data_IF_614495385408
#
_entry.id   IF_614495385408
#
_cell.length_a   1.000
_cell.length_b   1.000
_cell.length_c   1.000
_cell.angle_alpha   90.00
_cell.angle_beta   90.00
_cell.angle_gamma   90.00
#
_symmetry.space_group_name_H-M   'P 1'
#
loop_
_entity.id
_entity.type
_entity.pdbx_description
1 polymer ?
#
# COMPACT_ATOMS: atom_id res chain seq x y z
N UNK A 1 -4.69 -20.53 20.04
CA UNK A 1 -4.81 -20.10 20.13
C UNK A 1 -3.70 -19.75 20.19
N UNK A 2 -3.54 -19.56 20.05
CA UNK A 2 -3.13 -19.16 20.27
C UNK A 2 -2.50 -18.55 21.29
N UNK A 3 -2.36 -18.57 21.65
CA UNK A 3 -2.11 -18.06 22.28
C UNK A 3 -1.39 -17.89 23.29
N UNK A 4 -1.16 -18.11 22.88
CA UNK A 4 -0.85 -18.20 23.71
C UNK A 4 -0.05 -17.34 24.21
N UNK A 5 0.13 -17.43 24.40
CA UNK A 5 0.90 -16.74 24.63
C UNK A 5 1.20 -15.75 24.57
N UNK A 6 1.63 -15.53 24.22
CA UNK A 6 2.53 -14.33 23.91
C UNK A 6 1.87 -13.45 23.40
N UNK A 7 0.98 -13.83 22.83
CA UNK A 7 0.30 -12.89 22.07
C UNK A 7 -1.44 -12.55 23.18
N UNK A 8 -1.23 -12.63 24.19
CA UNK A 8 -2.48 -12.30 24.72
C UNK A 8 -2.99 -10.63 23.79
N UNK A 9 -2.23 -9.88 23.91
CA UNK A 9 -2.64 -8.80 23.12
C UNK A 9 -3.22 -8.75 21.84
N UNK A 10 -2.48 -10.33 21.41
CA UNK A 10 -3.37 -10.71 19.87
C UNK A 10 -4.86 -11.32 20.78
N UNK A 11 -5.78 -11.04 21.36
CA UNK A 11 -6.41 -11.73 21.93
C UNK A 11 -7.68 -11.85 20.82
N UNK A 12 -8.71 -12.64 20.49
CA UNK A 12 -9.56 -13.13 19.37
C UNK A 12 -10.52 -11.57 18.95
N UNK A 13 -10.89 -11.07 19.48
CA UNK A 13 -10.93 -9.49 19.70
C UNK A 13 -10.25 -8.83 18.93
N UNK A 14 -9.35 -8.55 19.44
CA UNK A 14 -8.54 -7.72 18.12
C UNK A 14 -8.16 -8.64 16.83
N UNK A 15 -7.57 -9.78 16.76
CA UNK A 15 -7.52 -10.18 15.69
C UNK A 15 -8.67 -9.65 14.40
N UNK A 16 -9.81 -10.16 15.50
CA UNK A 16 -11.02 -9.78 14.70
C UNK A 16 -10.78 -8.46 13.76
N UNK A 17 -10.77 -7.73 14.58
CA UNK A 17 -10.81 -6.53 14.68
C UNK A 17 -9.82 -5.93 13.46
N UNK A 18 -8.74 -6.76 13.52
CA UNK A 18 -7.63 -6.42 12.53
C UNK A 18 -8.02 -6.68 10.84
N UNK A 19 -8.49 -8.19 11.28
CA UNK A 19 -9.37 -8.34 9.93
C UNK A 19 -10.24 -7.72 9.25
N UNK A 20 -11.08 -7.31 9.97
CA UNK A 20 -12.60 -6.18 9.76
C UNK A 20 -11.90 -4.81 9.79
N UNK A 21 -10.80 -4.74 9.63
CA UNK A 21 -10.17 -3.22 9.06
C UNK A 21 -9.32 -3.28 7.27
N UNK A 22 -8.90 -4.99 7.41
CA UNK A 22 -8.24 -4.95 5.65
C UNK A 22 -9.47 -5.05 5.20
N UNK A 23 -10.71 -6.15 5.60
CA UNK A 23 -11.75 -6.29 4.76
C UNK A 23 -11.94 -4.73 4.54
N UNK A 24 -12.44 -4.84 2.81
CA UNK A 24 -13.59 -3.80 2.00
C UNK A 24 -12.02 -2.82 1.76
N UNK A 25 -10.72 -2.53 2.93
CA UNK A 25 -10.08 -1.54 2.28
C UNK A 25 -9.77 -1.18 1.21
N UNK A 26 -9.41 -0.55 0.27
CA UNK A 26 -9.33 -0.17 -1.02
C UNK A 26 -7.89 -0.32 -1.11
N UNK A 27 -7.14 -0.82 -1.88
CA UNK A 27 -6.03 -0.89 -2.23
C UNK A 27 -5.58 -0.32 -3.66
N UNK A 28 -4.92 0.85 -4.37
CA UNK A 28 -4.23 1.09 -5.70
C UNK A 28 -3.36 0.20 -5.60
N UNK A 29 -2.72 -0.57 -6.73
CA UNK A 29 -1.32 -1.01 -7.13
C UNK A 29 -1.13 -0.49 -8.87
N UNK A 30 -0.26 0.43 -8.43
CA UNK A 30 0.63 0.67 -9.86
C UNK A 30 1.45 0.50 -9.80
N UNK A 31 1.62 -0.67 -11.17
CA UNK A 31 2.69 -0.76 -11.40
C UNK A 31 2.60 -1.63 -12.82
N UNK A 32 3.96 -1.37 -14.16
CA UNK A 32 3.79 -1.97 -15.45
C UNK A 32 3.94 -3.01 -16.12
N UNK A 33 4.37 -3.81 -15.00
CA UNK A 33 4.78 -5.36 -14.68
C UNK A 33 2.88 -6.42 -14.65
N UNK A 34 2.48 -6.81 -15.52
CA UNK A 34 1.23 -7.43 -15.36
C UNK A 34 1.19 -8.76 -13.73
N UNK A 35 2.86 -9.09 -13.62
CA UNK A 35 2.88 -10.13 -12.94
C UNK A 35 2.94 -9.61 -11.69
N UNK A 36 3.51 -8.22 -11.21
CA UNK A 36 3.31 -7.76 -10.01
C UNK A 36 1.92 -7.82 -9.82
N UNK A 37 1.08 -6.79 -10.46
CA UNK A 37 -0.27 -6.68 -10.44
C UNK A 37 -0.98 -7.71 -10.07
N UNK A 38 -0.49 -9.16 -10.72
CA UNK A 38 -1.38 -9.69 -10.53
C UNK A 38 -1.19 -10.38 -9.07
N UNK A 39 0.09 -10.78 -8.87
CA UNK A 39 0.47 -11.53 -7.27
C UNK A 39 -0.01 -10.41 -6.18
N UNK A 40 -0.08 -9.05 -6.92
CA UNK A 40 -0.55 -7.64 -5.23
C UNK A 40 -2.25 -7.98 -5.41
N UNK A 41 -2.77 -8.14 -6.30
CA UNK A 41 -3.99 -8.65 -6.33
C UNK A 41 -4.65 -9.87 -5.79
N UNK A 42 -4.13 -10.63 -6.11
CA UNK A 42 -4.38 -12.02 -5.50
C UNK A 42 -4.23 -11.85 -3.79
N UNK A 43 -3.19 -11.68 -3.58
CA UNK A 43 -2.67 -11.64 -2.06
C UNK A 43 -4.01 -10.15 -1.45
N UNK A 44 -4.29 -9.55 -2.07
CA UNK A 44 -4.88 -8.49 -1.29
C UNK A 44 -6.26 -9.42 -1.07
N UNK A 45 -7.08 -9.91 -2.47
CA UNK A 45 -8.23 -10.26 -2.53
C UNK A 45 -8.71 -10.77 -1.32
N UNK A 46 -7.70 -11.60 -1.17
CA UNK A 46 -7.61 -13.26 -0.68
C UNK A 46 -7.52 -12.67 1.08
N UNK A 47 -7.10 -11.26 1.29
CA UNK A 47 -7.82 -10.71 2.52
C UNK A 47 -8.58 -9.80 3.16
N UNK A 48 -9.70 -9.69 1.65
CA UNK A 48 -10.86 -9.19 1.94
C UNK A 48 -10.96 -7.37 1.41
N UNK A 49 -9.61 -7.36 1.16
CA UNK A 49 -9.17 -5.67 0.11
C UNK A 49 -9.78 -5.66 -1.09
N UNK A 50 -10.54 -4.56 -1.03
CA UNK A 50 -11.39 -4.01 -2.61
C UNK A 50 -10.30 -3.51 -3.72
N UNK A 51 -8.96 -4.10 -4.50
CA UNK A 51 -8.18 -3.68 -5.51
C UNK A 51 -8.81 -3.12 -6.93
N UNK A 52 -7.76 -1.77 -6.94
CA UNK A 52 -7.51 -1.23 -7.82
C UNK A 52 -6.32 -1.22 -8.46
N UNK A 53 -6.56 -1.89 -9.59
CA UNK A 53 -4.71 -1.66 -10.43
C UNK A 53 -4.86 -0.81 -11.48
N UNK A 54 -3.60 -0.12 -11.49
CA UNK A 54 -3.14 0.73 -12.77
C UNK A 54 -1.98 0.05 -13.07
N UNK A 55 -1.44 0.51 -14.69
CA UNK A 55 -0.68 0.03 -14.95
C UNK A 55 0.58 1.17 -15.28
N UNK A 56 -0.07 2.80 -15.19
CA UNK A 56 1.26 3.62 -15.62
C UNK A 56 0.59 4.73 -14.21
N UNK A 57 1.38 5.77 -14.18
CA UNK A 57 0.97 6.83 -13.67
C UNK A 57 -0.27 7.87 -13.72
N UNK A 58 0.08 7.75 -15.10
CA UNK A 58 -1.57 8.77 -16.00
C UNK A 58 -2.53 8.21 -15.03
N UNK A 59 -2.45 6.45 -15.83
CA UNK A 59 -3.90 5.71 -15.20
C UNK A 59 -4.12 5.64 -14.18
N UNK A 60 -3.10 5.51 -12.59
CA UNK A 60 -3.31 5.73 -11.74
C UNK A 60 -3.95 6.95 -11.26
N UNK A 61 -3.31 8.34 -11.53
CA UNK A 61 -3.87 9.51 -11.01
C UNK A 61 -5.50 9.16 -11.33
N UNK A 62 -6.32 8.82 -12.52
CA UNK A 62 -7.27 8.87 -13.00
C UNK A 62 -8.19 8.23 -12.05
N UNK A 63 -7.75 6.87 -11.50
CA UNK A 63 -8.42 6.32 -10.80
C UNK A 63 -8.39 6.49 -9.17
N UNK A 64 -7.53 7.28 -9.06
CA UNK A 64 -7.46 7.29 -7.60
C UNK A 64 -8.43 8.78 -7.67
N UNK A 65 -8.87 9.70 -8.27
CA UNK A 65 -9.82 10.70 -8.42
C UNK A 65 -11.19 9.73 -8.49
N UNK A 66 -11.38 8.96 -8.42
CA UNK A 66 -12.63 7.94 -8.94
C UNK A 66 -12.70 6.66 -8.03
N UNK A 67 -11.50 6.09 -7.53
CA UNK A 67 -11.97 5.46 -6.45
C UNK A 67 -11.87 5.72 -4.79
N UNK A 68 -10.64 6.42 -4.84
CA UNK A 68 -10.11 7.35 -3.30
C UNK A 68 -9.77 6.25 -2.74
N UNK A 69 -8.71 5.68 -2.88
CA UNK A 69 -8.01 4.28 -2.15
C UNK A 69 -7.72 4.73 -0.73
N UNK A 70 -7.73 3.56 0.04
CA UNK A 70 -6.76 4.08 1.44
C UNK A 70 -5.45 4.41 1.25
N UNK A 71 -4.75 3.02 0.52
CA UNK A 71 -3.58 2.46 0.41
C UNK A 71 -3.05 2.54 -0.95
N UNK A 72 -2.12 3.21 -1.51
CA UNK A 72 -1.16 3.05 -2.83
C UNK A 72 0.15 2.30 -2.79
N UNK A 73 0.29 1.57 -3.31
CA UNK A 73 1.19 0.83 -4.01
C UNK A 73 1.98 1.64 -5.33
N UNK A 74 2.95 2.22 -5.64
CA UNK A 74 3.56 2.44 -6.29
C UNK A 74 5.01 2.18 -7.13
N UNK A 75 5.24 1.75 -8.03
CA UNK A 75 6.03 0.87 -8.62
C UNK A 75 6.60 2.65 -9.16
N UNK A 76 8.40 2.32 -8.78
CA UNK A 76 9.24 3.44 -9.32
C UNK A 76 9.41 3.68 -10.45
N UNK A 77 10.23 2.50 -11.26
CA UNK A 77 10.23 2.56 -12.58
C UNK A 77 9.47 1.77 -13.66
N UNK A 78 8.87 3.38 -13.92
CA UNK A 78 7.95 3.42 -14.81
C UNK A 78 8.01 4.14 -15.99
N UNK A 79 7.82 4.12 -17.46
CA UNK A 79 8.02 4.58 -18.54
C UNK A 79 7.03 6.11 -18.25
N UNK A 80 7.65 7.18 -18.98
CA UNK A 80 6.83 8.70 -18.65
C UNK A 80 7.13 9.61 -17.92
N UNK A 81 5.87 8.77 -16.93
CA UNK A 81 6.09 9.08 -15.31
C UNK A 81 6.41 8.33 -14.22
N UNK A 82 7.20 8.51 -13.85
CA UNK A 82 8.16 8.15 -12.80
C UNK A 82 7.53 7.32 -11.40
N UNK A 83 7.87 6.23 -10.57
CA UNK A 83 7.28 6.73 -9.11
C UNK A 83 7.19 7.47 -8.32
N UNK A 84 8.36 8.23 -8.53
CA UNK A 84 8.49 9.81 -7.74
C UNK A 84 7.60 10.30 -8.32
N UNK A 85 7.97 10.91 -9.30
CA UNK A 85 6.53 11.76 -10.09
C UNK A 85 5.34 11.21 -9.62
N UNK A 86 4.51 10.11 -9.97
CA UNK A 86 3.40 9.87 -9.41
C UNK A 86 3.14 9.97 -8.22
N UNK A 87 3.95 9.81 -7.02
CA UNK A 87 4.29 9.92 -5.58
C UNK A 87 3.74 11.75 -5.52
N UNK A 88 4.73 12.67 -6.26
CA UNK A 88 4.62 14.06 -5.75
C UNK A 88 3.15 14.63 -6.36
N UNK A 89 2.73 13.83 -7.47
CA UNK A 89 1.81 14.54 -8.25
C UNK A 89 0.41 14.58 -7.11
N UNK A 90 0.48 13.02 -6.57
CA UNK A 90 -0.34 12.28 -5.67
C UNK A 90 -0.51 12.96 -4.59
N UNK A 91 0.51 13.24 -4.39
CA UNK A 91 0.95 14.11 -2.73
C UNK A 91 0.47 15.94 -2.88
N UNK A 92 0.82 16.36 -4.12
CA UNK A 92 0.23 17.87 -4.07
C UNK A 92 -1.28 17.88 -4.27
N UNK A 93 -1.69 17.22 -4.55
CA UNK A 93 -3.17 17.04 -4.31
C UNK A 93 -4.29 17.17 -2.91
N UNK A 94 -4.56 18.05 -2.80
CA UNK A 94 -5.11 18.55 -1.50
C UNK A 94 -6.03 17.03 -0.77
N UNK A 95 -6.70 16.45 -1.76
CA UNK A 95 -7.26 15.76 -1.56
C UNK A 95 -6.78 14.25 -1.55
N UNK A 96 -5.74 13.95 -1.36
CA UNK A 96 -5.20 12.72 -1.63
C UNK A 96 -3.55 13.50 -0.68
N UNK A 97 -3.40 14.12 -0.51
CA UNK A 97 -2.03 14.42 0.69
C UNK A 97 -1.76 13.61 1.68
N UNK A 98 -3.15 13.00 2.28
CA UNK A 98 -2.99 11.90 3.64
C UNK A 98 -2.95 10.52 3.15
N UNK A 99 -3.06 10.22 1.89
CA UNK A 99 -3.27 8.71 1.76
C UNK A 99 -1.65 8.54 1.42
N UNK A 100 -1.19 7.27 2.57
CA UNK A 100 -0.40 6.38 2.26
C UNK A 100 -0.32 6.09 0.88
N UNK A 101 1.21 6.46 0.40
CA UNK A 101 2.23 6.14 -0.65
C UNK A 101 3.05 4.61 -0.55
N UNK A 102 3.14 4.06 -0.99
CA UNK A 102 4.35 3.10 -0.55
C UNK A 102 4.99 3.01 -2.07
N UNK A 103 5.96 2.93 -2.25
CA UNK A 103 7.00 2.44 -3.29
C UNK A 103 7.20 1.24 -3.34
N UNK A 104 7.14 0.77 -4.83
CA UNK A 104 7.71 -0.41 -4.77
C UNK A 104 9.28 -0.53 -5.36
N UNK A 105 9.95 -1.00 -4.67
CA UNK A 105 11.68 -0.87 -5.28
C UNK A 105 11.60 -2.32 -5.49
N UNK A 106 12.49 -2.45 -6.67
CA UNK A 106 12.87 -4.00 -7.18
C UNK A 106 14.09 -4.07 -6.45
N UNK A 107 14.60 -5.46 -6.37
CA UNK A 107 15.54 -6.04 -5.93
C UNK A 107 16.72 -5.68 -6.06
N UNK A 108 17.06 -5.25 -7.09
CA UNK A 108 18.15 -4.56 -7.81
C UNK A 108 18.51 -2.78 -8.15
N UNK A 109 17.26 -2.51 -7.56
CA UNK A 109 17.11 -0.94 -7.77
C UNK A 109 17.55 -0.64 -6.36
N UNK A 110 17.62 0.74 -6.73
CA UNK A 110 18.32 1.70 -5.61
C UNK A 110 17.18 1.90 -5.01
N UNK A 111 16.45 2.38 -3.53
CA UNK A 111 15.03 3.01 -3.77
C UNK A 111 16.22 4.22 -3.12
N UNK A 112 15.86 5.47 -3.43
CA UNK A 112 16.34 6.65 -2.77
C UNK A 112 15.45 7.10 -2.17
N UNK A 113 16.30 6.91 -0.75
CA UNK A 113 15.73 7.63 0.52
C UNK A 113 15.07 8.76 0.49
N UNK A 114 15.80 9.38 0.11
CA UNK A 114 16.39 10.86 0.31
C UNK A 114 15.02 11.65 -0.81
N UNK A 115 14.95 11.02 -2.11
CA UNK A 115 13.99 11.49 -2.86
C UNK A 115 12.50 11.05 -2.95
N UNK A 116 12.21 9.55 -1.65
CA UNK A 116 11.14 9.49 -1.63
C UNK A 116 10.89 9.88 -0.54
N UNK A 117 11.20 10.78 0.58
CA UNK A 117 11.21 11.77 1.39
C UNK A 117 10.44 12.82 1.04
N UNK A 118 11.18 13.41 -0.23
CA UNK A 118 11.06 14.77 -1.06
C UNK A 118 9.97 14.88 -1.69
N UNK A 119 9.07 13.67 -2.16
CA UNK A 119 8.00 13.49 -2.77
C UNK A 119 6.91 13.32 -1.98
N UNK A 120 7.30 12.81 -0.54
CA UNK A 120 6.21 12.48 0.39
C UNK A 120 5.72 10.78 0.28
N UNK A 121 6.37 10.32 0.10
CA UNK A 121 6.07 8.68 0.05
C UNK A 121 6.50 8.53 1.40
N UNK A 122 5.61 7.52 2.26
CA UNK A 122 5.26 6.99 3.24
C UNK A 122 6.47 6.02 3.93
N UNK A 123 6.50 5.27 2.37
CA UNK A 123 7.34 3.75 3.08
C UNK A 123 8.11 3.20 1.98
N UNK A 124 8.53 2.31 1.89
CA UNK A 124 9.03 1.68 0.39
C UNK A 124 8.93 -0.01 0.78
N UNK A 125 8.82 -0.73 0.11
CA UNK A 125 8.85 -2.67 -0.28
C UNK A 125 9.83 -2.82 -1.15
N UNK A 126 10.24 -4.03 -1.17
CA UNK A 126 10.91 -4.80 -2.09
C UNK A 126 10.12 -5.78 -2.79
N UNK A 127 10.52 -5.64 -4.33
CA UNK A 127 9.50 -6.47 -5.20
C UNK A 127 11.02 -7.52 -5.14
N UNK A 128 10.74 -9.16 -5.28
CA UNK A 128 8.72 -9.42 -5.34
C UNK A 128 9.17 -9.18 -3.81
N UNK A 129 7.37 -9.03 -3.42
CA UNK A 129 7.17 -9.07 -2.00
C UNK A 129 6.40 -10.62 -1.77
N UNK A 130 6.55 -11.12 -0.51
CA UNK A 130 5.28 -11.54 -0.04
C UNK A 130 4.14 -11.58 0.36
N UNK A 131 3.39 -12.36 0.70
CA UNK A 131 1.89 -12.06 0.74
C UNK A 131 2.07 -11.19 1.94
N UNK A 132 2.52 -11.68 3.15
CA UNK A 132 2.85 -11.11 4.37
C UNK A 132 3.36 -10.06 4.57
N UNK A 133 4.38 -9.41 3.95
CA UNK A 133 5.03 -8.41 3.68
C UNK A 133 3.93 -7.35 3.31
N UNK A 134 2.91 -7.89 2.22
CA UNK A 134 2.35 -6.88 1.74
C UNK A 134 1.16 -6.62 2.52
N UNK A 135 0.35 -7.70 3.22
CA UNK A 135 -0.68 -7.22 3.93
C UNK A 135 -0.28 -6.65 5.07
N UNK A 136 1.02 -7.11 6.04
CA UNK A 136 1.28 -5.88 6.93
C UNK A 136 1.60 -4.45 6.64
N UNK A 137 2.12 -4.34 5.51
CA UNK A 137 2.27 -2.77 4.73
C UNK A 137 0.83 -2.16 4.68
N UNK A 138 -0.40 -3.16 4.78
CA UNK A 138 -1.72 -2.53 4.71
C UNK A 138 -1.86 -2.35 5.14
N UNK A 139 -1.73 -3.34 6.97
CA UNK A 139 -2.17 -2.82 8.04
C UNK A 139 -1.80 -2.01 8.65
N UNK A 140 -0.71 -1.80 8.59
CA UNK A 140 0.22 -0.52 8.73
C UNK A 140 -0.85 1.09 8.75
N UNK A 141 -0.98 0.65 7.32
CA UNK A 141 -1.55 2.26 7.21
C UNK A 141 -3.24 2.35 7.96
N UNK A 142 -4.12 1.12 7.62
CA UNK A 142 -5.26 1.07 7.95
C UNK A 142 -5.40 1.08 8.79
N UNK A 143 -4.86 0.35 9.94
CA UNK A 143 -5.11 0.34 11.64
C UNK A 143 -4.90 1.39 12.08
N UNK A 144 -5.67 1.70 12.99
CA UNK A 144 -5.31 3.53 13.99
C UNK A 144 -4.22 2.51 14.80
N UNK A 145 -3.27 3.84 15.14
CA UNK A 145 -1.87 3.78 15.59
C UNK A 145 -2.21 3.84 17.29
N UNK A 146 -1.56 3.33 17.64
CA UNK A 146 -2.02 2.84 19.50
C UNK A 146 -3.04 4.38 19.97
N UNK A 147 -1.89 5.37 19.60
CA UNK A 147 -2.30 6.75 19.87
C UNK A 147 -3.61 7.14 19.56
N UNK A 148 -3.96 6.73 18.87
CA UNK A 148 -5.08 7.40 18.23
C UNK A 148 -6.56 6.04 18.33
N UNK A 149 -6.43 5.08 19.51
CA UNK A 149 -7.22 4.13 20.04
C UNK A 149 -7.31 4.73 21.47
N UNK A 150 -6.25 5.36 22.10
CA UNK A 150 -6.47 5.86 22.96
C UNK A 150 -7.85 6.86 23.76
#
# INVERSE_FOLDING_TARGET
ILRGAGSPTRSEGGLLAYLSKLRDAKVLVIDDSNTIRRSAEIFLVQAGCQVVLAEDGFDALAKIADHQPKVIFCDIMMPRLDGYQTCSLIKKNPRFKATPVIMLSSKDGLFDRARGRMVGSDQYLTKPFTKDSLLQTVATFVLPSASETS
#
